data_IF_157508182016
#
_entry.id   IF_157508182016
#
_cell.length_a   1.000
_cell.length_b   1.000
_cell.length_c   1.000
_cell.angle_alpha   90.00
_cell.angle_beta   90.00
_cell.angle_gamma   90.00
#
_symmetry.space_group_name_H-M   'P 1'
#
loop_
_entity.id
_entity.type
_entity.pdbx_description
1 polymer ?
#
# COMPACT_ATOMS: atom_id res chain seq x y z
N UNK A 1 11.16 -12.32 -3.79
CA UNK A 1 10.38 -11.13 -4.34
C UNK A 1 9.75 -10.91 -5.13
N UNK A 2 8.62 -10.36 -5.29
CA UNK A 2 7.76 -10.64 -6.33
C UNK A 2 7.82 -8.65 -6.64
N UNK A 3 7.72 -8.32 -7.67
CA UNK A 3 7.63 -6.92 -8.27
C UNK A 3 5.90 -6.84 -8.68
N UNK A 4 5.63 -5.96 -8.21
CA UNK A 4 4.06 -4.89 -8.88
C UNK A 4 4.15 -3.67 -9.25
N UNK A 5 3.42 -3.29 -9.80
CA UNK A 5 2.93 -1.73 -10.19
C UNK A 5 1.58 -1.34 -9.54
N UNK A 6 1.48 -0.10 -8.90
CA UNK A 6 0.62 0.65 -8.51
C UNK A 6 -0.37 1.31 -9.66
N UNK A 7 -1.75 0.72 -9.86
CA UNK A 7 -2.56 1.55 -11.02
C UNK A 7 -3.63 1.98 -10.07
N UNK A 8 -4.02 3.15 -11.32
CA UNK A 8 -5.14 4.01 -10.16
C UNK A 8 -6.65 2.91 -10.89
N UNK A 9 -7.20 3.39 -9.98
CA UNK A 9 -9.12 2.74 -9.90
C UNK A 9 -9.29 2.68 -11.65
N UNK A 10 -9.60 1.40 -12.04
CA UNK A 10 -10.18 0.97 -13.63
C UNK A 10 -11.43 2.18 -13.71
N UNK A 11 -11.78 2.36 -12.97
CA UNK A 11 -13.58 3.54 -12.99
C UNK A 11 -12.75 4.57 -13.70
N UNK A 12 -11.19 5.27 -12.93
CA UNK A 12 -11.05 7.01 -13.31
C UNK A 12 -10.16 6.56 -15.28
N UNK A 13 -9.55 5.40 -16.00
CA UNK A 13 -9.35 5.42 -17.20
C UNK A 13 -10.74 5.80 -18.11
N UNK A 14 -9.65 6.34 -19.08
CA UNK A 14 -11.10 6.83 -20.56
C UNK A 14 -12.04 5.61 -20.68
N UNK A 15 -11.22 4.49 -21.04
CA UNK A 15 -11.80 3.31 -21.25
C UNK A 15 -10.69 2.27 -20.87
N UNK A 16 -11.42 0.65 -20.74
CA UNK A 16 -11.11 -0.26 -20.51
C UNK A 16 -9.68 -1.38 -21.49
N UNK A 17 -9.59 -0.37 -22.78
CA UNK A 17 -8.34 -0.68 -23.46
C UNK A 17 -7.06 -0.42 -22.87
N UNK A 18 -7.16 0.92 -22.30
CA UNK A 18 -6.44 1.68 -21.82
C UNK A 18 -5.92 1.07 -20.48
N UNK A 19 -6.47 0.75 -19.36
CA UNK A 19 -6.38 -0.32 -18.47
C UNK A 19 -5.81 -1.65 -19.29
N UNK A 20 -6.68 -2.32 -19.99
CA UNK A 20 -5.30 -3.55 -20.67
C UNK A 20 -4.01 -3.33 -21.11
N UNK A 21 -4.16 -1.88 -21.85
CA UNK A 21 -2.58 -1.28 -22.28
C UNK A 21 -1.77 -1.62 -20.80
N UNK A 22 -1.73 -0.94 -19.95
CA UNK A 22 -1.21 -0.49 -19.31
C UNK A 22 -0.86 -1.89 -18.31
N UNK A 23 -1.41 -3.18 -18.21
CA UNK A 23 -1.28 -3.89 -18.18
C UNK A 23 -0.33 -5.24 -19.00
N UNK A 24 -0.56 -4.87 -20.30
CA UNK A 24 -0.07 -5.27 -21.03
C UNK A 24 1.50 -4.74 -20.90
N UNK A 25 2.19 -3.62 -20.60
CA UNK A 25 3.13 -2.54 -20.76
C UNK A 25 3.78 -3.29 -19.46
N UNK A 26 2.99 -3.83 -18.27
CA UNK A 26 3.73 -4.08 -16.77
C UNK A 26 4.36 -5.63 -17.29
N UNK A 27 3.31 -6.24 -17.96
CA UNK A 27 4.10 -7.40 -18.28
C UNK A 27 5.13 -7.71 -19.21
N UNK A 28 5.24 -6.70 -20.49
CA UNK A 28 6.62 -6.93 -21.11
C UNK A 28 7.78 -6.46 -20.28
N UNK A 29 7.40 -5.26 -19.54
CA UNK A 29 8.38 -4.49 -18.58
C UNK A 29 8.88 -5.97 -17.85
N UNK A 30 8.23 -6.77 -17.28
CA UNK A 30 8.34 -7.62 -16.36
C UNK A 30 7.74 -7.55 -14.86
N UNK A 31 7.11 -6.81 -14.60
CA UNK A 31 6.22 -6.97 -13.71
C UNK A 31 5.55 -8.48 -13.26
N UNK A 32 5.12 -9.11 -12.42
CA UNK A 32 4.63 -10.10 -11.68
C UNK A 32 3.16 -9.86 -11.16
N UNK A 33 3.13 -9.02 -10.91
CA UNK A 33 1.43 -8.66 -10.41
C UNK A 33 0.77 -6.81 -10.07
N UNK A 34 -0.28 -6.98 -10.03
CA UNK A 34 -0.83 -5.43 -9.96
C UNK A 34 -1.31 -5.23 -8.60
N UNK A 35 -1.20 -3.86 -8.06
CA UNK A 35 -1.98 -3.26 -7.37
C UNK A 35 -2.76 -1.92 -7.40
N UNK A 36 -3.79 -2.23 -7.18
CA UNK A 36 -4.49 -1.43 -7.40
C UNK A 36 -5.26 -0.31 -6.36
N UNK A 37 -5.57 1.14 -6.42
CA UNK A 37 -6.16 2.24 -5.88
C UNK A 37 -7.18 2.33 -5.82
N UNK A 38 -8.43 1.66 -4.92
CA UNK A 38 -9.59 1.92 -5.70
C UNK A 38 -10.12 3.27 -4.37
N UNK A 39 -11.64 3.63 -4.84
CA UNK A 39 -11.62 4.18 -3.81
C UNK A 39 -13.55 3.92 -3.27
N UNK A 40 -13.85 2.93 -3.99
CA UNK A 40 -14.87 2.36 -3.31
C UNK A 40 -15.64 0.84 -3.86
N UNK A 41 -15.28 0.17 -3.08
CA UNK A 41 -15.23 -1.54 -3.33
C UNK A 41 -16.76 -1.82 -3.62
N UNK A 42 -18.16 -1.13 -3.65
CA UNK A 42 -19.18 -1.77 -4.34
C UNK A 42 -19.54 -1.31 -5.64
N UNK A 43 -18.30 -0.26 -6.01
CA UNK A 43 -18.51 0.61 -7.61
C UNK A 43 -17.53 -1.05 -8.46
N UNK A 44 -16.43 -1.77 -7.94
CA UNK A 44 -15.70 -2.11 -8.30
C UNK A 44 -16.16 -3.10 -9.61
N UNK A 45 -15.67 -3.50 -10.85
CA UNK A 45 -16.42 -4.06 -11.69
C UNK A 45 -15.23 -5.60 -11.62
N UNK A 46 -15.41 -6.32 -11.03
CA UNK A 46 -14.70 -7.55 -10.02
C UNK A 46 -14.39 -8.44 -11.13
N UNK A 47 -15.52 -8.44 -12.32
CA UNK A 47 -15.31 -9.71 -13.33
C UNK A 47 -14.59 -9.30 -14.71
N UNK A 48 -14.90 -7.81 -14.95
CA UNK A 48 -14.21 -6.81 -15.77
C UNK A 48 -12.56 -7.30 -15.47
N UNK A 49 -11.92 -6.53 -14.15
CA UNK A 49 -11.07 -6.16 -13.89
C UNK A 49 -10.22 -8.08 -14.15
N UNK A 50 -10.52 -9.19 -13.33
CA UNK A 50 -10.48 -10.73 -13.38
C UNK A 50 -10.23 -10.80 -15.06
N UNK A 51 -10.90 -10.63 -15.66
CA UNK A 51 -10.77 -11.15 -16.93
C UNK A 51 -9.88 -10.43 -17.89
N UNK A 52 -9.47 -8.71 -17.60
CA UNK A 52 -7.97 -8.32 -17.46
C UNK A 52 -7.17 -8.92 -17.28
N UNK A 53 -6.88 -9.17 -15.80
CA UNK A 53 -5.65 -9.87 -15.26
C UNK A 53 -5.32 -11.34 -15.78
N UNK A 54 -6.20 -12.21 -15.82
CA UNK A 54 -6.34 -13.58 -16.51
C UNK A 54 -5.74 -13.52 -18.02
N UNK A 55 -5.83 -12.46 -19.17
CA UNK A 55 -5.00 -12.12 -20.15
C UNK A 55 -3.84 -11.86 -20.28
N UNK A 56 -3.20 -11.41 -19.15
CA UNK A 56 -1.32 -11.22 -19.17
C UNK A 56 -1.24 -11.97 -17.57
N UNK A 57 -2.13 -13.42 -16.92
CA UNK A 57 -1.68 -14.06 -16.19
C UNK A 57 -1.17 -13.31 -14.54
N UNK A 58 -1.84 -12.34 -14.71
CA UNK A 58 -1.67 -11.30 -13.54
C UNK A 58 -2.34 -11.86 -12.22
N UNK A 59 -1.90 -11.74 -10.89
CA UNK A 59 -2.39 -11.71 -9.76
C UNK A 59 -2.53 -10.23 -9.17
N UNK A 60 -3.76 -9.83 -8.38
CA UNK A 60 -3.84 -8.60 -7.22
C UNK A 60 -3.32 -9.07 -6.19
N UNK A 61 -2.11 -8.03 -6.24
CA UNK A 61 -1.15 -8.62 -5.22
C UNK A 61 -1.97 -7.49 -3.74
N UNK A 62 -2.61 -5.83 -3.77
CA UNK A 62 -2.88 -5.27 -2.58
C UNK A 62 -4.40 -4.49 -3.23
N UNK A 63 -5.32 -3.80 -2.32
CA UNK A 63 -5.82 -2.84 -2.86
C UNK A 63 -5.66 -1.53 -1.87
N UNK A 64 -5.02 -0.66 -2.31
CA UNK A 64 -4.96 0.55 -1.56
C UNK A 64 -6.25 1.25 -1.28
N UNK A 65 -6.87 1.53 0.36
CA UNK A 65 -7.56 2.78 0.69
C UNK A 65 -7.78 4.09 0.53
N UNK A 66 -6.09 4.61 0.33
CA UNK A 66 -6.16 5.85 0.72
C UNK A 66 -6.82 7.27 -0.08
N UNK A 67 -7.10 6.77 -1.30
CA UNK A 67 -7.53 7.60 -2.23
C UNK A 67 -9.05 8.01 -0.88
N UNK A 68 -9.76 7.16 -0.56
CA UNK A 68 -11.07 7.90 0.35
C UNK A 68 -11.21 8.64 1.47
N UNK A 69 -9.85 8.66 1.70
CA UNK A 69 -9.59 9.56 2.49
C UNK A 69 -9.93 11.65 1.77
N UNK A 70 -9.11 11.34 1.19
CA UNK A 70 -9.38 12.56 0.25
C UNK A 70 -10.76 12.97 -0.69
N UNK A 71 -11.19 11.94 -1.07
CA UNK A 71 -12.61 12.27 -2.03
C UNK A 71 -13.62 11.87 -0.81
N UNK A 72 -13.52 11.66 0.17
CA UNK A 72 -14.72 11.17 0.73
C UNK A 72 -15.17 11.24 2.29
N UNK A 73 -13.61 12.32 2.89
CA UNK A 73 -12.90 12.52 4.16
C UNK A 73 -13.52 10.88 5.11
N UNK A 74 -12.95 10.14 4.53
CA UNK A 74 -13.04 8.60 5.46
C UNK A 74 -11.66 8.56 6.46
N UNK A 75 -11.96 8.58 8.13
CA UNK A 75 -10.86 9.13 8.62
C UNK A 75 -11.60 8.26 10.13
N UNK A 76 -10.02 7.57 10.55
CA UNK A 76 -10.29 6.88 11.91
C UNK A 76 -10.10 7.55 13.49
N UNK A 77 -9.17 8.04 13.21
CA UNK A 77 -8.78 9.41 14.13
C UNK A 77 -9.78 10.48 15.35
N UNK A 78 -10.77 10.98 14.25
CA UNK A 78 -12.00 12.00 14.18
C UNK A 78 -12.91 11.61 15.72
N UNK A 79 -13.23 12.43 16.38
CA UNK A 79 -14.31 12.66 17.70
C UNK A 79 -15.49 12.09 16.61
N UNK A 80 -15.91 12.32 15.36
CA UNK A 80 -17.02 12.10 14.54
C UNK A 80 -17.74 10.69 14.37
N UNK A 81 -17.98 10.35 15.45
CA UNK A 81 -18.99 8.82 15.34
C UNK A 81 -19.20 7.91 14.21
N UNK A 82 -19.95 9.09 13.26
CA UNK A 82 -20.93 8.93 12.03
C UNK A 82 -19.36 8.72 11.10
N UNK A 83 -18.54 9.39 11.20
CA UNK A 83 -17.35 9.21 10.29
C UNK A 83 -16.87 7.91 10.61
N UNK A 84 -16.67 7.54 11.40
CA UNK A 84 -15.43 6.31 12.01
C UNK A 84 -16.19 5.25 11.39
N UNK A 85 -17.30 4.86 11.82
CA UNK A 85 -18.22 3.93 11.56
C UNK A 85 -18.53 3.64 10.24
N UNK A 86 -18.69 4.84 9.14
CA UNK A 86 -18.46 4.59 7.89
C UNK A 86 -17.37 4.17 7.25
N UNK A 87 -16.19 4.77 8.45
CA UNK A 87 -14.79 4.29 7.97
C UNK A 87 -14.47 2.66 8.15
N UNK A 88 -15.17 2.45 9.37
CA UNK A 88 -15.02 1.14 9.52
C UNK A 88 -15.43 -0.02 8.74
N UNK A 89 -16.88 0.31 8.59
CA UNK A 89 -17.87 -0.26 7.34
C UNK A 89 -17.51 -0.39 5.89
N UNK A 90 -16.82 1.28 5.43
CA UNK A 90 -15.86 0.59 4.15
C UNK A 90 -14.28 -0.10 4.41
N UNK A 91 -13.75 0.13 5.60
CA UNK A 91 -12.65 -0.89 5.53
C UNK A 91 -12.95 -2.58 5.76
N UNK A 92 -14.19 -2.98 6.11
CA UNK A 92 -14.79 -4.26 6.11
C UNK A 92 -14.79 -4.80 4.41
N UNK A 93 -15.71 -4.23 3.71
CA UNK A 93 -16.41 -3.84 2.37
C UNK A 93 -14.67 -4.23 1.47
N UNK A 94 -13.71 -3.42 2.06
CA UNK A 94 -12.17 -3.92 1.14
C UNK A 94 -11.68 -5.08 2.07
N UNK A 95 -11.87 -5.67 3.02
CA UNK A 95 -12.17 -6.60 3.67
C UNK A 95 -12.31 -8.15 2.56
N UNK A 96 -13.54 -7.99 3.02
CA UNK A 96 -14.24 -8.69 1.89
C UNK A 96 -13.88 -9.02 0.28
N UNK A 97 -13.26 -8.24 -0.09
CA UNK A 97 -13.21 -7.50 -1.53
C UNK A 97 -11.69 -8.72 -1.40
N UNK A 98 -10.96 -8.24 -0.77
CA UNK A 98 -9.58 -9.19 -0.73
C UNK A 98 -9.46 -10.24 -0.55
N UNK A 99 -10.66 -10.59 0.41
CA UNK A 99 -10.77 -12.24 0.81
C UNK A 99 -11.05 -12.89 -0.83
N UNK A 100 -11.72 -12.25 -1.55
CA UNK A 100 -12.55 -12.83 -2.82
C UNK A 100 -10.81 -13.30 -3.98
N UNK A 101 -10.04 -12.21 -3.59
CA UNK A 101 -8.83 -12.02 -4.57
C UNK A 101 -7.69 -12.45 -3.79
N UNK A 102 -7.86 -13.23 -2.36
CA UNK A 102 -6.90 -13.39 -2.34
C UNK A 102 -5.67 -12.52 -2.01
N UNK A 103 -5.31 -11.52 -1.67
CA UNK A 103 -4.73 -10.16 -1.61
C UNK A 103 -5.00 -9.09 -0.41
N UNK A 104 -3.92 -8.89 -0.04
CA UNK A 104 -3.92 -8.04 0.95
C UNK A 104 -4.76 -6.00 0.84
N UNK A 105 -4.86 -5.50 2.02
CA UNK A 105 -5.77 -4.81 1.79
C UNK A 105 -4.38 -3.24 2.58
N UNK A 106 -3.96 -1.85 2.17
CA UNK A 106 -3.01 -1.00 2.31
C UNK A 106 -4.06 -0.33 3.21
N UNK A 107 -3.50 0.28 4.41
CA UNK A 107 -4.68 0.95 5.28
C UNK A 107 -3.03 1.81 5.86
N UNK A 108 -3.19 3.20 5.59
CA UNK A 108 -2.16 4.65 5.95
C UNK A 108 -3.11 5.52 5.48
N UNK A 109 -3.61 6.26 4.85
CA UNK A 109 -4.12 7.50 5.29
C UNK A 109 -5.53 7.76 5.58
N UNK A 110 -6.31 6.57 6.22
CA UNK A 110 -7.36 6.71 6.47
C UNK A 110 -7.22 6.63 8.47
N UNK A 111 -5.74 6.82 8.82
CA UNK A 111 -5.93 6.90 10.44
C UNK A 111 -6.11 8.41 10.49
N UNK A 112 -6.06 9.23 9.58
CA UNK A 112 -6.28 10.70 9.62
C UNK A 112 -5.46 11.78 10.00
N UNK A 113 -5.64 12.94 10.08
CA UNK A 113 -4.76 14.19 10.11
C UNK A 113 -4.69 14.53 11.82
N UNK A 114 -3.39 15.26 11.77
CA UNK A 114 -3.66 16.24 13.37
C UNK A 114 -4.81 17.39 13.25
N UNK A 115 -5.51 17.73 12.21
CA UNK A 115 -6.56 18.62 12.11
C UNK A 115 -7.80 17.96 12.24
N UNK A 116 -8.15 16.56 11.88
CA UNK A 116 -9.71 15.93 12.55
C UNK A 116 -9.04 15.72 13.34
N UNK A 117 -8.46 15.35 14.61
CA UNK A 117 -8.12 15.28 15.72
C UNK A 117 -6.80 15.76 16.30
N UNK A 118 -6.46 17.41 17.03
CA UNK A 118 -5.11 17.40 17.11
C UNK A 118 -4.87 16.54 18.87
N UNK A 119 -6.28 16.32 19.69
CA UNK A 119 -5.45 15.46 20.45
C UNK A 119 -4.95 14.17 20.04
N UNK A 120 -3.48 14.10 19.54
CA UNK A 120 -2.42 12.39 19.63
C UNK A 120 -3.00 11.23 20.00
N UNK A 121 -3.11 11.35 21.23
CA UNK A 121 -3.81 10.08 22.11
C UNK A 121 -5.41 9.51 22.12
N UNK A 122 -5.92 10.50 22.00
CA UNK A 122 -7.36 10.58 21.36
C UNK A 122 -7.53 9.83 20.36
N UNK A 123 -6.70 10.19 19.21
CA UNK A 123 -6.63 9.63 17.75
C UNK A 123 -6.26 8.80 17.97
N UNK A 124 -5.00 7.95 18.42
CA UNK A 124 -4.57 6.80 18.35
C UNK A 124 -5.32 5.47 19.07
N UNK A 125 -6.21 5.98 20.14
CA UNK A 125 -6.99 4.72 21.01
C UNK A 125 -7.91 4.74 19.62
N UNK A 126 -9.08 5.75 19.32
CA UNK A 126 -9.81 5.47 18.37
C UNK A 126 -9.11 4.99 17.22
N UNK A 127 -8.53 5.18 16.44
CA UNK A 127 -8.02 4.17 15.26
C UNK A 127 -7.00 2.82 16.00
N UNK A 128 -6.65 2.86 17.07
CA UNK A 128 -6.75 1.41 17.43
C UNK A 128 -7.78 0.36 18.08
N UNK A 129 -9.19 1.29 18.36
CA UNK A 129 -10.19 0.41 18.30
C UNK A 129 -10.64 0.08 17.24
N UNK A 130 -10.62 0.63 16.14
CA UNK A 130 -11.23 0.41 15.22
C UNK A 130 -10.29 -0.41 14.21
N UNK A 131 -9.20 -0.54 13.89
CA UNK A 131 -8.72 -1.41 13.13
C UNK A 131 -8.53 -2.44 14.46
N UNK A 132 -8.63 -2.68 15.49
CA UNK A 132 -8.92 -4.09 16.31
C UNK A 132 -10.06 -4.67 15.79
N UNK A 133 -11.47 -3.82 15.43
CA UNK A 133 -12.55 -4.45 14.98
C UNK A 133 -12.58 -4.77 13.61
N UNK A 134 -11.83 -4.25 13.07
CA UNK A 134 -11.75 -4.62 11.42
C UNK A 134 -10.59 -5.71 11.34
N UNK A 135 -9.52 -5.67 11.92
CA UNK A 135 -8.67 -6.66 12.12
C UNK A 135 -9.45 -8.16 12.51
N UNK A 136 -10.30 -8.26 13.39
CA UNK A 136 -11.12 -9.57 14.24
C UNK A 136 -11.75 -10.11 12.72
N UNK A 137 -12.42 -9.10 12.06
CA UNK A 137 -13.61 -9.46 11.23
C UNK A 137 -12.90 -10.26 9.82
N UNK A 138 -11.38 -9.41 9.52
CA UNK A 138 -10.34 -9.88 8.90
C UNK A 138 -9.85 -11.39 8.96
N UNK A 139 -9.70 -11.65 10.39
CA UNK A 139 -9.28 -13.37 10.71
C UNK A 139 -10.98 -13.78 10.23
N UNK A 140 -11.84 -13.55 10.26
CA UNK A 140 -13.13 -14.49 9.82
C UNK A 140 -12.66 -14.96 8.34
N UNK A 141 -12.53 -13.52 7.57
CA UNK A 141 -12.77 -14.17 6.31
C UNK A 141 -11.35 -14.12 5.49
N UNK A 142 -10.59 -14.72 6.49
CA UNK A 142 -8.96 -14.71 6.16
C UNK A 142 -8.28 -13.93 5.14
N UNK A 143 -8.22 -12.65 5.75
CA UNK A 143 -7.53 -11.61 4.99
C UNK A 143 -6.86 -10.51 5.49
N UNK A 144 -5.62 -10.02 5.32
CA UNK A 144 -4.58 -8.96 5.83
C UNK A 144 -5.02 -7.94 5.78
N UNK A 145 -4.46 -6.92 6.55
CA UNK A 145 -4.50 -5.54 6.50
C UNK A 145 -3.42 -5.38 7.01
N UNK A 146 -2.59 -4.68 6.15
CA UNK A 146 -1.35 -3.95 5.97
C UNK A 146 -0.98 -2.62 6.54
N UNK A 147 -0.74 -2.62 7.54
CA UNK A 147 -0.82 -1.18 8.42
C UNK A 147 0.82 -0.24 7.80
N UNK A 148 0.34 0.68 7.08
CA UNK A 148 1.71 1.56 6.45
C UNK A 148 1.92 2.80 7.90
N UNK A 149 2.81 3.11 8.09
CA UNK A 149 3.39 4.07 8.44
C UNK A 149 3.55 5.32 7.65
N UNK A 150 2.73 6.57 7.70
CA UNK A 150 2.81 7.74 7.01
C UNK A 150 3.31 8.58 7.14
N UNK A 151 4.49 9.17 6.37
CA UNK A 151 4.75 10.79 6.91
C UNK A 151 4.05 11.63 7.57
N UNK A 152 4.41 12.15 8.74
CA UNK A 152 3.81 13.43 9.51
C UNK A 152 3.25 14.14 8.76
N UNK A 153 3.98 14.87 7.34
CA UNK A 153 2.42 15.98 6.50
C UNK A 153 1.74 15.24 5.89
N UNK A 154 1.39 14.09 5.67
CA UNK A 154 -0.01 13.33 4.92
C UNK A 154 -0.70 12.87 6.10
N UNK A 155 -0.22 12.32 7.17
CA UNK A 155 -0.74 11.50 8.39
C UNK A 155 -0.31 12.13 9.78
N UNK A 156 -1.46 12.27 10.81
CA UNK A 156 -0.68 12.69 12.12
C UNK A 156 -0.62 11.72 13.40
N UNK A 157 -0.05 10.43 12.77
CA UNK A 157 -0.61 9.10 13.78
C UNK A 157 0.64 7.97 13.58
N UNK A 158 0.98 7.51 14.00
CA UNK A 158 2.37 5.85 13.97
C UNK A 158 3.33 6.45 12.72
N UNK A 159 3.77 7.49 12.54
CA UNK A 159 4.68 8.38 11.50
C UNK A 159 5.63 7.44 11.23
N UNK A 160 6.44 6.56 12.07
CA UNK A 160 7.85 5.91 12.08
C UNK A 160 7.45 4.58 12.22
N UNK A 161 8.49 3.55 11.60
CA UNK A 161 8.45 2.11 12.16
C UNK A 161 8.31 1.84 13.33
N UNK A 162 8.99 2.70 14.38
CA UNK A 162 8.88 2.05 15.74
C UNK A 162 7.16 1.98 16.13
N UNK A 163 7.19 3.23 15.70
CA UNK A 163 5.52 3.71 16.46
C UNK A 163 4.24 2.58 15.79
N UNK A 164 4.40 2.56 14.42
CA UNK A 164 3.98 1.41 13.34
C UNK A 164 3.78 0.17 14.07
N UNK A 165 5.10 -0.32 14.56
CA UNK A 165 5.52 -1.91 15.58
C UNK A 165 5.19 -2.09 16.68
N UNK A 166 5.32 -1.09 17.15
CA UNK A 166 4.20 -1.06 18.91
C UNK A 166 2.67 -1.01 18.78
N UNK A 167 2.09 -0.42 17.67
CA UNK A 167 0.91 -0.48 17.33
C UNK A 167 0.38 -1.86 16.61
N UNK A 168 1.20 -2.42 15.84
CA UNK A 168 0.99 -3.67 15.38
C UNK A 168 0.84 -4.76 16.06
N UNK A 169 1.75 -4.81 16.92
CA UNK A 169 2.28 -5.73 17.87
C UNK A 169 1.45 -5.79 18.98
N UNK A 170 0.75 -4.40 19.36
CA UNK A 170 0.31 -4.29 20.63
C UNK A 170 -1.93 -4.75 20.18
N UNK A 171 -1.91 -4.90 18.89
CA UNK A 171 -3.11 -5.56 18.50
C UNK A 171 -2.99 -6.90 19.17
N UNK A 172 -2.00 -7.94 18.68
CA UNK A 172 -2.26 -8.87 18.48
C UNK A 172 -3.07 -9.48 17.95
N UNK A 173 -3.17 -9.90 16.73
CA UNK A 173 -4.29 -10.00 15.41
C UNK A 173 -3.31 -10.26 14.39
N UNK A 174 -3.37 -11.88 13.87
CA UNK A 174 -2.72 -12.39 12.86
C UNK A 174 -2.88 -11.28 11.09
N UNK A 175 -4.48 -11.30 11.47
CA UNK A 175 -4.64 -10.24 10.22
C UNK A 175 -4.22 -8.87 10.11
N UNK A 176 -3.70 -8.45 11.01
CA UNK A 176 -3.20 -6.85 10.95
C UNK A 176 -1.46 -6.98 10.79
N UNK A 177 -0.83 -6.67 9.96
CA UNK A 177 0.49 -7.09 9.61
C UNK A 177 1.24 -5.70 9.30
N UNK A 178 2.63 -5.41 9.03
CA UNK A 178 3.07 -4.23 8.52
C UNK A 178 3.58 -3.98 7.02
N UNK A 179 3.12 -2.69 6.12
CA UNK A 179 3.95 -2.54 5.16
C UNK A 179 5.39 -1.56 5.43
N UNK A 180 5.37 -1.27 4.80
CA UNK A 180 6.52 0.40 4.57
C UNK A 180 6.38 0.76 3.18
N UNK A 181 6.66 2.10 2.86
CA UNK A 181 6.51 2.82 1.75
C UNK A 181 8.02 3.54 1.94
N UNK A 182 8.95 3.59 1.16
CA UNK A 182 10.44 4.23 0.71
C UNK A 182 9.93 5.55 0.66
N UNK A 183 9.04 6.38 0.50
CA UNK A 183 8.99 7.35 0.22
C UNK A 183 8.82 8.44 1.72
N UNK A 184 8.35 7.16 2.42
CA UNK A 184 7.64 7.70 3.77
C UNK A 184 8.44 7.61 4.58
N UNK A 185 9.48 6.38 4.57
CA UNK A 185 10.22 6.21 5.63
C UNK A 185 11.73 6.99 5.29
N UNK A 186 11.61 7.65 4.18
CA UNK A 186 13.07 8.47 3.91
C UNK A 186 12.24 9.45 4.46
N UNK A 187 11.49 9.92 5.01
CA UNK A 187 11.17 11.06 5.57
C UNK A 187 11.36 11.13 6.71
N UNK A 188 10.56 10.01 7.66
CA UNK A 188 10.59 9.86 9.08
C UNK A 188 11.94 8.97 9.94
N UNK A 189 12.33 8.62 8.96
CA UNK A 189 13.26 7.56 9.78
C UNK A 189 15.05 8.04 9.58
N UNK A 190 15.99 7.84 10.51
CA UNK A 190 17.23 8.55 10.63
C UNK A 190 17.99 7.44 9.69
N UNK A 191 17.77 6.66 9.93
CA UNK A 191 18.32 5.05 9.14
C UNK A 191 17.45 4.16 8.17
N UNK A 192 17.42 4.19 7.23
CA UNK A 192 15.98 2.97 5.96
C UNK A 192 16.74 2.31 6.30
N UNK A 193 17.52 1.57 6.46
CA UNK A 193 17.90 -0.25 6.37
C UNK A 193 17.75 -0.80 7.80
N UNK A 194 18.19 -0.62 8.33
CA UNK A 194 18.66 -1.23 9.74
C UNK A 194 17.29 -1.41 10.51
N UNK A 195 16.00 -1.01 10.27
CA UNK A 195 15.14 -1.33 10.64
C UNK A 195 14.18 -2.80 10.42
N UNK A 196 14.84 -2.79 9.03
CA UNK A 196 14.11 -4.23 8.42
C UNK A 196 14.29 -5.61 9.37
N UNK A 197 15.58 -5.24 10.11
CA UNK A 197 16.01 -6.91 10.70
C UNK A 197 14.77 -7.03 12.07
N UNK A 198 14.06 -5.73 12.65
CA UNK A 198 12.91 -6.08 13.70
C UNK A 198 11.71 -6.18 13.31
N UNK A 199 11.37 -6.10 12.19
CA UNK A 199 10.40 -6.12 11.23
C UNK A 199 9.89 -7.24 10.49
N UNK A 200 10.55 -8.14 10.56
CA UNK A 200 11.01 -9.33 9.32
C UNK A 200 9.45 -10.46 9.37
N UNK A 201 8.97 -10.32 10.57
CA UNK A 201 8.52 -11.12 11.00
C UNK A 201 6.71 -10.96 11.16
N UNK A 202 6.67 -9.60 10.83
CA UNK A 202 5.59 -8.58 10.36
C UNK A 202 5.30 -8.17 9.46
N UNK A 203 6.60 -7.85 8.46
CA UNK A 203 6.13 -7.02 7.24
C UNK A 203 5.64 -7.44 5.90
N UNK A 204 4.90 -7.44 5.26
CA UNK A 204 4.05 -8.46 4.78
C UNK A 204 3.82 -7.32 3.04
N UNK A 205 4.57 -6.38 2.94
CA UNK A 205 4.27 -5.86 1.77
C UNK A 205 5.05 -4.02 1.41
N UNK A 206 5.99 -4.30 0.80
CA UNK A 206 6.66 -3.08 0.42
C UNK A 206 5.94 -1.90 -0.89
N UNK A 207 6.05 -0.86 -0.62
CA UNK A 207 5.84 0.28 -1.64
C UNK A 207 7.23 0.90 -1.77
N UNK A 208 7.71 0.46 -3.32
CA UNK A 208 8.74 0.98 -3.86
C UNK A 208 8.38 2.56 -4.61
N UNK A 209 8.74 3.77 -3.79
CA UNK A 209 8.54 5.37 -4.52
C UNK A 209 9.84 5.96 -3.97
N UNK A 210 9.78 6.66 -5.32
CA UNK A 210 11.17 7.66 -5.03
C UNK A 210 11.13 8.70 -4.02
N UNK A 211 11.87 9.22 -3.74
CA UNK A 211 12.10 10.57 -2.67
C UNK A 211 11.33 11.62 -2.82
N UNK A 212 11.35 11.51 -4.28
CA UNK A 212 10.41 12.56 -5.13
C UNK A 212 9.30 12.51 -5.61
N UNK A 213 8.65 11.18 -5.55
CA UNK A 213 7.72 10.45 -5.91
C UNK A 213 7.53 10.05 -7.48
N UNK A 214 8.30 10.76 -8.51
CA UNK A 214 8.59 10.35 -9.63
C UNK A 214 9.22 9.04 -9.75
N UNK A 215 9.65 8.56 -11.19
CA UNK A 215 9.84 7.21 -11.67
C UNK A 215 11.52 7.05 -10.51
N UNK A 216 11.62 5.52 -10.35
CA UNK A 216 12.67 5.19 -9.35
C UNK A 216 14.18 5.58 -10.35
N UNK A 217 14.91 6.19 -9.16
CA UNK A 217 16.12 6.52 -9.71
C UNK A 217 16.31 7.97 -10.22
N UNK A 218 15.01 8.91 -10.03
CA UNK A 218 15.33 10.39 -10.87
C UNK A 218 15.30 11.07 -9.10
N UNK A 219 15.24 10.49 -8.24
CA UNK A 219 15.92 11.35 -6.76
C UNK A 219 16.89 10.34 -5.98
N UNK A 220 17.51 10.16 -4.90
CA UNK A 220 18.16 9.44 -4.21
C UNK A 220 17.97 8.70 -3.04
N UNK A 221 17.39 7.94 -3.55
CA UNK A 221 16.32 6.56 -2.72
C UNK A 221 17.85 5.46 -3.06
N UNK A 222 18.11 4.74 -1.81
CA UNK A 222 19.45 3.93 -1.87
C UNK A 222 18.72 2.63 -2.67
N UNK A 223 18.21 2.32 -3.85
CA UNK A 223 17.47 0.90 -4.00
C UNK A 223 18.17 0.17 -4.05
N UNK A 224 19.35 -0.49 -4.55
CA UNK A 224 20.50 -1.45 -4.23
C UNK A 224 20.59 -1.84 -3.15
N UNK A 225 21.04 -1.11 -1.86
CA UNK A 225 20.86 -1.17 -0.98
C UNK A 225 20.10 -2.47 0.61
N UNK A 226 18.75 -1.12 -0.42
CA UNK A 226 17.63 -1.81 0.27
C UNK A 226 16.90 -3.24 0.04
N UNK A 227 17.32 -3.45 -1.42
CA UNK A 227 17.21 -4.98 -2.43
C UNK A 227 17.78 -5.93 -1.46
N UNK A 228 19.10 -5.18 -1.32
CA UNK A 228 20.12 -6.29 -0.67
C UNK A 228 19.87 -6.36 0.77
N UNK A 229 19.04 -5.61 1.25
CA UNK A 229 18.85 -5.56 3.22
C UNK A 229 17.42 -6.61 2.85
N UNK A 230 16.45 -6.42 2.10
CA UNK A 230 15.18 -7.16 1.74
C UNK A 230 15.36 -8.08 1.80
N UNK A 231 16.17 -9.06 1.07
CA UNK A 231 17.22 -10.33 0.94
C UNK A 231 17.77 -10.49 2.45
N UNK A 232 18.48 -10.08 3.10
CA UNK A 232 19.61 -10.30 3.92
C UNK A 232 17.92 -10.95 5.05
N UNK A 233 17.13 -10.22 5.13
CA UNK A 233 16.23 -10.67 6.21
C UNK A 233 14.77 -11.65 6.01
N UNK A 234 15.37 -11.83 4.69
CA UNK A 234 14.06 -13.38 3.93
C UNK A 234 13.12 -12.82 3.75
N UNK A 235 13.19 -11.80 3.09
CA UNK A 235 11.50 -11.35 2.61
C UNK A 235 11.20 -11.36 1.23
N UNK A 236 9.65 -11.94 1.16
CA UNK A 236 9.77 -12.64 -0.09
C UNK A 236 8.38 -12.05 -0.27
N UNK A 237 8.42 -11.24 0.06
CA UNK A 237 6.21 -10.96 0.00
C UNK A 237 6.70 -9.83 -1.92
N UNK A 238 5.34 -9.35 -1.91
CA UNK A 238 6.09 -8.31 -3.07
C UNK A 238 6.55 -6.63 -2.94
N UNK A 239 6.93 -6.16 -3.68
CA UNK A 239 7.36 -4.86 -3.73
C UNK A 239 6.59 -4.05 -5.03
N UNK A 240 5.66 -3.40 -4.60
CA UNK A 240 4.56 -2.57 -5.33
C UNK A 240 5.53 -0.91 -6.00
N UNK A 241 5.92 -0.60 -7.12
CA UNK A 241 6.31 0.25 -7.29
C UNK A 241 5.15 1.48 -7.76
N UNK A 242 5.16 2.42 -6.90
CA UNK A 242 4.12 3.76 -6.70
C UNK A 242 5.15 4.90 -7.05
N UNK A 243 4.25 5.50 -8.19
CA UNK A 243 4.76 6.98 -9.47
C UNK A 243 3.50 7.58 -9.29
N UNK A 244 4.06 8.73 -8.34
CA UNK A 244 3.00 9.81 -7.95
C UNK A 244 2.73 10.92 -8.73
N UNK A 245 4.09 11.64 -8.95
CA UNK A 245 4.53 13.17 -9.16
C UNK A 245 5.41 12.98 -10.67
N UNK A 246 4.67 12.84 -11.57
CA UNK A 246 5.35 12.80 -13.01
C UNK A 246 4.44 13.26 -13.72
N UNK A 247 5.17 14.03 -14.69
CA UNK A 247 4.97 14.29 -16.10
C UNK A 247 4.98 13.81 -17.34
N UNK A 248 5.15 12.36 -16.99
CA UNK A 248 5.82 11.07 -18.09
C UNK A 248 4.64 10.39 -18.33
N UNK A 249 4.65 10.27 -19.68
CA UNK A 249 3.02 9.01 -19.67
C UNK A 249 3.57 7.79 -19.12
N UNK A 250 2.45 7.57 -18.31
CA UNK A 250 2.47 5.71 -17.46
C UNK A 250 3.01 4.89 -17.82
N UNK A 251 2.97 4.65 -19.60
CA UNK A 251 3.90 3.43 -20.26
C UNK A 251 5.22 3.78 -19.51
N UNK A 252 5.87 5.08 -20.09
CA UNK A 252 7.40 5.13 -19.76
C UNK A 252 8.06 5.19 -18.65
N UNK A 253 6.86 5.57 -17.67
CA UNK A 253 7.40 5.47 -16.03
C UNK A 253 7.22 4.00 -15.87
N UNK A 254 6.49 3.06 -16.59
CA UNK A 254 6.60 1.43 -16.36
C UNK A 254 7.90 1.12 -16.60
N UNK A 255 8.35 1.24 -17.82
CA UNK A 255 9.46 0.97 -18.49
C UNK A 255 11.20 1.65 -17.64
N UNK A 256 10.80 2.77 -17.17
CA UNK A 256 11.82 3.60 -16.71
C UNK A 256 11.98 2.60 -15.13
N UNK A 257 11.31 2.91 -14.47
CA UNK A 257 10.92 1.89 -13.26
C UNK A 257 11.59 0.47 -13.30
N UNK A 258 10.97 -0.28 -14.10
CA UNK A 258 12.06 -1.91 -14.60
C UNK A 258 13.33 -1.44 -14.92
N UNK A 259 14.10 -0.69 -15.70
CA UNK A 259 15.25 -0.42 -16.02
C UNK A 259 16.27 0.02 -14.86
N UNK A 260 15.26 0.76 -13.93
CA UNK A 260 16.04 1.25 -12.61
C UNK A 260 16.43 -0.11 -11.61
N UNK A 261 15.32 -1.04 -11.22
CA UNK A 261 15.65 -1.75 -10.61
C UNK A 261 16.55 -3.12 -10.94
N UNK A 262 16.10 -3.35 -12.59
CA UNK A 262 17.37 -3.97 -13.02
C UNK A 262 18.81 -3.65 -12.87
N UNK A 263 19.13 -2.34 -13.00
CA UNK A 263 20.19 -1.45 -12.78
C UNK A 263 20.96 -1.71 -11.51
N UNK A 264 19.94 -1.73 -10.56
CA UNK A 264 19.93 -1.99 -9.21
C UNK A 264 20.47 -3.53 -8.27
N UNK A 265 20.21 -4.14 -9.36
CA UNK A 265 20.78 -6.10 -9.43
C UNK A 265 19.08 -6.83 -8.90
N UNK A 266 17.99 -6.22 -9.32
CA UNK A 266 17.02 -6.96 -9.13
C UNK A 266 16.79 -8.24 -10.00
N UNK A 267 16.66 -9.24 -9.45
CA UNK A 267 16.51 -10.62 -10.27
C UNK A 267 15.58 -11.20 -10.18
N UNK A 268 15.05 -11.49 -11.63
CA UNK A 268 13.92 -12.38 -11.42
C UNK A 268 13.95 -13.72 -10.71
N UNK A 269 13.09 -14.63 -10.20
CA UNK A 269 12.88 -15.20 -9.40
C UNK A 269 12.73 -16.41 -10.47
#
# INVERSE_FOLDING_TARGET
MKLSYVLPDPSSYRDWSTFDGDLACMKQAGYDAVELQIADPSRFDEDRVRRSLERVSYTMCAFQTGSTYASRGNCLCTADEGVRRRTIELLKSFVDLASRWKSIIVFGSLQGRLSDEPDRQAGSARIREAIREVGRYAVEKNATIDFEPVNHGEVGFHNTIAEAVEFVRGLNLPSVRLMIDTFHINIEEREVLSPLTDIQDILAHVHLSETNRDVLGAGHWPTAGFFARLAEVGYAGHCSVGVYNTRKPRHACIDACMQELTRCGFKRA
#
